data_IF_946886717607
#
_entry.id   IF_946886717607
#
_cell.length_a   1.000
_cell.length_b   1.000
_cell.length_c   1.000
_cell.angle_alpha   90.00
_cell.angle_beta   90.00
_cell.angle_gamma   90.00
#
_symmetry.space_group_name_H-M   'P 1'
#
loop_
_entity.id
_entity.type
_entity.pdbx_description
1 polymer ?
#
# COMPACT_ATOMS: atom_id res chain seq x y z
N UNK A 1 3.93 -12.44 10.58
CA UNK A 1 4.18 -11.84 8.93
C UNK A 1 2.67 -10.76 9.03
N UNK A 2 3.16 -9.63 7.87
CA UNK A 2 2.41 -8.85 7.64
C UNK A 2 1.79 -8.84 6.67
N UNK A 3 0.43 -8.45 6.17
CA UNK A 3 -0.25 -9.15 5.03
C UNK A 3 -0.65 -7.36 4.54
N UNK A 4 -1.35 -7.82 3.12
CA UNK A 4 -2.02 -6.20 2.79
C UNK A 4 -3.13 -6.26 3.76
N UNK A 5 -4.11 -7.03 3.82
CA UNK A 5 -5.25 -7.17 4.90
C UNK A 5 -4.93 -6.70 6.11
N UNK A 6 -3.72 -6.87 6.59
CA UNK A 6 -3.81 -6.20 7.96
C UNK A 6 -3.35 -4.60 7.51
N UNK A 7 -2.66 -4.61 6.66
CA UNK A 7 -2.37 -2.55 6.25
C UNK A 7 -3.60 -2.34 5.94
N UNK A 8 -4.50 -2.57 5.44
CA UNK A 8 -5.79 -1.88 5.14
C UNK A 8 -6.18 -2.24 6.96
N UNK A 9 -6.57 -2.71 7.05
CA UNK A 9 -7.22 -2.54 8.96
C UNK A 9 -6.69 -1.78 9.41
N UNK A 10 -5.07 -1.64 9.36
CA UNK A 10 -4.79 -0.44 10.05
C UNK A 10 -4.98 0.34 9.62
N UNK A 11 -5.31 0.82 8.45
CA UNK A 11 -5.43 2.49 7.88
C UNK A 11 -7.32 2.59 7.76
N UNK A 12 -7.59 1.65 7.98
CA UNK A 12 -9.16 1.64 7.43
C UNK A 12 -9.46 1.80 6.24
N UNK A 13 -8.89 1.19 5.16
CA UNK A 13 -8.88 1.45 3.38
C UNK A 13 -9.31 -0.49 3.31
N UNK A 14 -9.90 -0.23 2.00
CA UNK A 14 -9.98 -1.48 1.78
C UNK A 14 -9.21 -2.51 1.03
N UNK A 15 -8.86 -3.32 1.43
CA UNK A 15 -7.51 -4.43 1.05
C UNK A 15 -7.35 -4.12 -0.30
N UNK A 16 -8.29 -4.18 -1.33
CA UNK A 16 -8.22 -3.67 -2.77
C UNK A 16 -7.16 -2.78 -2.82
N UNK A 17 -7.79 -1.47 -2.49
CA UNK A 17 -6.77 -0.34 -2.49
C UNK A 17 -5.48 -0.43 -2.18
N UNK A 18 -5.43 -0.88 -1.33
CA UNK A 18 -3.64 -1.33 -0.57
C UNK A 18 -3.06 -2.12 -1.75
N UNK A 19 -3.82 -3.11 -1.99
CA UNK A 19 -3.06 -3.49 -2.92
C UNK A 19 -2.82 -2.81 -3.93
N UNK A 20 -3.55 -2.14 -4.61
CA UNK A 20 -3.34 -1.43 -6.12
C UNK A 20 -1.75 -0.37 -6.19
N UNK A 21 -2.30 0.28 -4.48
CA UNK A 21 -1.30 1.32 -4.17
C UNK A 21 0.59 0.52 -4.08
N UNK A 22 0.06 -0.54 -3.46
CA UNK A 22 1.66 -0.81 -2.77
C UNK A 22 2.02 -1.90 -4.42
N UNK A 23 1.00 -2.15 -5.16
CA UNK A 23 1.51 -2.80 -6.81
C UNK A 23 1.96 -1.56 -7.84
N UNK A 24 1.93 -0.39 -7.32
CA UNK A 24 2.33 0.88 -8.22
C UNK A 24 1.09 1.02 -9.09
N UNK A 25 -0.10 0.90 -9.01
CA UNK A 25 -0.77 1.29 -9.82
C UNK A 25 -1.85 2.44 -9.02
N UNK A 26 -1.42 3.43 -7.96
CA UNK A 26 -2.20 4.10 -7.87
C UNK A 26 -2.69 5.11 -8.70
N UNK A 27 -1.71 5.46 -9.43
CA UNK A 27 -1.68 6.51 -10.67
C UNK A 27 -2.87 6.11 -11.44
N UNK A 28 -2.83 4.87 -11.87
CA UNK A 28 -4.03 4.77 -12.58
C UNK A 28 -5.54 4.59 -12.08
N UNK A 29 -5.49 4.21 -10.51
CA UNK A 29 -6.59 4.06 -10.05
C UNK A 29 -7.11 5.73 -9.26
N UNK A 30 -6.42 6.85 -9.45
CA UNK A 30 -6.89 7.96 -9.28
C UNK A 30 -6.60 7.83 -7.70
N UNK A 31 -5.80 7.40 -7.27
CA UNK A 31 -5.93 7.40 -5.73
C UNK A 31 -4.77 8.37 -4.76
N UNK A 32 -6.01 9.04 -4.09
CA UNK A 32 -4.96 10.49 -3.30
C UNK A 32 -3.50 9.89 -2.90
N UNK A 33 -2.95 10.97 -3.24
CA UNK A 33 -1.54 10.97 -2.61
C UNK A 33 -1.49 10.53 -0.99
N UNK A 34 -2.52 11.41 -0.28
CA UNK A 34 -2.81 11.54 1.09
C UNK A 34 -3.13 9.94 1.25
N UNK A 35 -3.54 9.26 0.49
CA UNK A 35 -4.24 7.62 0.88
C UNK A 35 -3.23 6.84 0.36
N UNK A 36 -2.07 6.92 -0.34
CA UNK A 36 -0.57 6.47 -0.38
C UNK A 36 0.31 6.60 0.57
N UNK A 37 -0.11 7.89 1.31
CA UNK A 37 1.53 7.41 2.43
C UNK A 37 0.91 7.79 3.31
N UNK A 38 -0.79 6.96 3.93
CA UNK A 38 -0.89 6.19 4.83
C UNK A 38 -0.56 5.48 4.63
N UNK A 39 -1.04 4.63 3.38
CA UNK A 39 -0.85 3.43 2.95
C UNK A 39 1.04 2.71 3.41
N UNK A 40 1.67 3.67 2.29
CA UNK A 40 3.19 3.41 2.79
C UNK A 40 3.61 3.63 4.45
N UNK A 41 2.97 4.27 5.26
CA UNK A 41 3.38 4.69 6.72
C UNK A 41 2.95 3.33 7.33
N UNK A 42 1.94 2.63 6.83
CA UNK A 42 1.34 1.93 7.82
C UNK A 42 2.56 0.81 7.42
N UNK A 43 2.86 0.32 6.19
CA UNK A 43 3.50 -0.73 5.84
C UNK A 43 4.77 -1.08 6.59
N UNK A 44 5.05 0.53 6.19
CA UNK A 44 6.91 0.24 7.10
C UNK A 44 6.56 0.20 8.87
N UNK A 45 5.55 0.86 9.35
CA UNK A 45 5.56 0.38 10.77
C UNK A 45 5.31 -0.91 10.96
N UNK A 46 4.70 -2.24 9.73
CA UNK A 46 4.07 -2.94 10.40
C UNK A 46 5.37 -3.62 9.81
N UNK A 47 5.98 -3.44 8.92
CA UNK A 47 7.49 -4.26 8.35
C UNK A 47 7.42 -4.99 7.34
N UNK A 48 6.10 -4.71 6.31
CA UNK A 48 5.40 -5.17 5.26
C UNK A 48 6.70 -5.18 4.36
N UNK A 49 7.27 -5.72 3.26
CA UNK A 49 8.50 -5.30 2.39
C UNK A 49 8.16 -4.50 1.00
N UNK A 50 8.21 -3.14 1.26
CA UNK A 50 7.70 -2.21 0.52
C UNK A 50 7.90 -2.70 -0.99
N UNK A 51 9.69 -3.28 -1.01
CA UNK A 51 10.64 -3.13 -2.41
C UNK A 51 9.55 -4.13 -2.92
N UNK A 52 8.97 -5.25 -2.24
CA UNK A 52 8.09 -6.21 -3.10
C UNK A 52 7.21 -5.87 -4.32
N UNK A 53 6.74 -4.71 -3.94
CA UNK A 53 5.67 -3.88 -4.37
C UNK A 53 5.90 -2.68 -5.56
N UNK A 54 7.26 -2.53 -5.32
CA UNK A 54 7.41 -1.41 -6.22
C UNK A 54 8.61 -1.82 -7.16
N UNK A 55 9.41 -2.86 -7.17
CA UNK A 55 9.98 -3.00 -7.98
C UNK A 55 9.79 -2.74 -9.31
N UNK A 56 9.18 -2.28 -10.28
CA UNK A 56 9.65 -2.22 -10.94
C UNK A 56 9.42 -0.56 -11.20
N UNK A 57 9.60 -0.26 -11.36
CA UNK A 57 9.56 1.02 -10.92
C UNK A 57 10.17 1.69 -11.82
N UNK A 58 10.41 1.17 -12.31
CA UNK A 58 10.65 2.07 -12.65
C UNK A 58 10.77 2.09 -13.05
#
# INVERSE_FOLDING_TARGET
MVTIKQIAQEVGISSSTVSIVLGGKAAERKISTATQEKIFAAAARLGYPESAGRQRCQ
#
